data_IF_847018051241
#
_entry.id   IF_847018051241
#
_cell.length_a   1.000
_cell.length_b   1.000
_cell.length_c   1.000
_cell.angle_alpha   90.00
_cell.angle_beta   90.00
_cell.angle_gamma   90.00
#
_symmetry.space_group_name_H-M   'P 1'
#
loop_
_entity.id
_entity.type
_entity.pdbx_description
1 polymer ?
#
# COMPACT_ATOMS: atom_id res chain seq x y z
N UNK A 1 13.52 -4.37 21.01
CA UNK A 1 13.70 -3.37 20.27
C UNK A 1 13.31 -1.70 20.70
N UNK A 2 14.58 -0.70 21.01
CA UNK A 2 14.64 0.37 22.00
C UNK A 2 13.38 0.98 21.51
N UNK A 3 12.05 1.41 22.57
CA UNK A 3 11.07 2.26 22.61
C UNK A 3 10.77 3.31 21.38
N UNK A 4 12.40 3.68 20.80
CA UNK A 4 12.64 4.49 19.88
C UNK A 4 12.54 4.68 18.73
N UNK A 5 12.88 2.90 18.16
CA UNK A 5 12.78 2.37 16.94
C UNK A 5 11.25 1.48 16.75
N UNK A 6 10.24 1.79 17.38
CA UNK A 6 8.61 1.31 17.51
C UNK A 6 8.33 2.57 17.09
N UNK A 7 9.12 3.86 16.27
CA UNK A 7 7.96 5.20 15.49
C UNK A 7 7.41 4.68 14.24
N UNK A 8 6.47 3.47 13.95
CA UNK A 8 5.50 3.64 13.82
C UNK A 8 3.89 3.92 14.22
N UNK A 9 3.83 4.73 15.05
CA UNK A 9 2.29 5.22 15.58
C UNK A 9 1.47 4.85 14.44
N UNK A 10 1.04 3.73 14.23
CA UNK A 10 -0.67 3.29 13.78
C UNK A 10 -1.44 2.88 15.06
N UNK A 11 -2.68 2.64 14.38
CA UNK A 11 -4.01 2.46 15.15
C UNK A 11 -4.18 1.04 15.66
N UNK A 12 -4.51 1.35 16.72
CA UNK A 12 -4.85 -0.06 18.18
C UNK A 12 -4.28 -0.96 17.36
N UNK A 13 -3.08 -1.57 17.61
CA UNK A 13 -2.48 -2.84 17.09
C UNK A 13 -3.39 -3.90 17.61
N UNK A 14 -2.98 -5.32 16.83
CA UNK A 14 -3.29 -6.45 17.28
C UNK A 14 -2.12 -6.87 17.90
N UNK A 15 -1.80 -7.60 18.87
CA UNK A 15 -0.23 -7.73 19.88
C UNK A 15 -0.49 -9.17 19.70
N UNK A 16 0.26 -9.68 18.41
CA UNK A 16 0.72 -10.46 18.34
C UNK A 16 2.13 -11.28 18.29
N UNK A 17 2.95 -10.84 19.65
CA UNK A 17 4.26 -11.21 20.48
C UNK A 17 3.45 -12.38 21.36
N UNK A 18 2.28 -12.48 21.61
CA UNK A 18 2.23 -13.79 22.15
C UNK A 18 1.02 -14.05 21.27
N UNK A 19 0.19 -15.79 21.51
CA UNK A 19 -0.98 -16.52 20.70
C UNK A 19 -1.93 -15.32 20.85
N UNK A 20 -2.60 -15.62 19.76
CA UNK A 20 -3.73 -14.85 18.96
C UNK A 20 -5.33 -15.82 19.25
N UNK A 21 -5.48 -16.44 20.65
CA UNK A 21 -6.61 -17.42 21.06
C UNK A 21 -8.02 -16.98 20.84
N UNK A 22 -8.55 -18.31 20.34
CA UNK A 22 -10.40 -17.93 20.33
C UNK A 22 -11.07 -16.57 21.39
N UNK A 23 -10.42 -16.96 22.21
CA UNK A 23 -11.23 -15.60 23.35
C UNK A 23 -10.43 -13.96 23.06
N UNK A 24 -9.31 -13.90 22.40
CA UNK A 24 -8.98 -12.61 21.55
C UNK A 24 -9.58 -12.14 20.28
N UNK A 25 -10.17 -13.70 19.43
CA UNK A 25 -10.68 -12.82 18.39
C UNK A 25 -12.15 -12.78 18.79
N UNK A 26 -12.57 -13.38 19.66
CA UNK A 26 -14.51 -13.48 20.28
C UNK A 26 -14.43 -11.93 20.65
N UNK A 27 -13.18 -11.29 21.57
CA UNK A 27 -13.25 -9.99 21.85
C UNK A 27 -13.35 -8.86 20.42
N UNK A 28 -12.35 -8.91 19.95
CA UNK A 28 -12.54 -8.36 18.66
C UNK A 28 -13.69 -8.23 17.86
N UNK A 29 -14.21 -9.69 17.69
CA UNK A 29 -15.68 -9.88 16.62
C UNK A 29 -16.51 -9.05 17.31
N UNK A 30 -16.55 -8.75 18.97
CA UNK A 30 -17.65 -8.37 19.14
C UNK A 30 -17.63 -6.98 19.24
N UNK A 31 -16.32 -6.29 19.32
CA UNK A 31 -16.08 -4.83 19.14
C UNK A 31 -16.42 -4.13 17.70
N UNK A 32 -15.79 -5.38 16.91
CA UNK A 32 -16.40 -4.82 15.01
C UNK A 32 -17.86 -5.05 15.33
N UNK A 33 -18.13 -5.64 16.05
CA UNK A 33 -20.35 -5.91 15.46
C UNK A 33 -20.83 -4.86 16.75
N UNK A 34 -20.01 -4.30 17.32
CA UNK A 34 -20.83 -3.28 18.26
C UNK A 34 -20.19 -2.10 17.30
N UNK A 35 -18.96 -1.58 16.57
CA UNK A 35 -19.22 -0.59 15.61
C UNK A 35 -19.33 -0.68 14.40
N UNK A 36 -19.97 -1.79 14.06
CA UNK A 36 -20.27 -2.04 12.03
C UNK A 36 -19.53 -2.07 11.49
N UNK A 37 -18.29 -2.48 12.03
CA UNK A 37 -16.93 -2.25 11.55
C UNK A 37 -16.29 -3.96 10.98
N UNK A 38 -16.13 -4.09 9.64
CA UNK A 38 -15.62 -5.31 8.94
C UNK A 38 -14.10 -4.86 8.81
N UNK A 39 -13.58 -6.27 8.69
CA UNK A 39 -12.20 -6.74 8.47
C UNK A 39 -12.14 -6.69 6.69
N UNK A 40 -10.84 -6.45 6.01
CA UNK A 40 -10.79 -7.06 4.93
C UNK A 40 -9.62 -7.39 5.10
N UNK A 41 -8.50 -6.97 5.50
CA UNK A 41 -7.15 -8.06 6.13
C UNK A 41 -6.54 -7.97 6.98
N UNK A 42 -5.70 -8.36 7.49
CA UNK A 42 -4.82 -8.13 8.65
C UNK A 42 -3.12 -7.61 7.57
N UNK A 43 -2.93 -6.40 8.52
CA UNK A 43 -1.51 -6.20 8.16
C UNK A 43 -0.43 -6.20 8.96
N UNK A 44 1.09 -6.88 8.30
CA UNK A 44 2.05 -6.85 9.06
C UNK A 44 3.43 -5.96 8.20
N UNK A 45 3.68 -4.87 8.22
CA UNK A 45 4.23 -4.27 7.08
C UNK A 45 5.72 -4.58 7.52
N UNK A 46 6.91 -5.19 6.99
CA UNK A 46 8.29 -5.23 7.49
C UNK A 46 9.13 -6.10 6.35
N UNK A 47 10.18 -5.96 6.21
CA UNK A 47 11.14 -6.36 5.30
C UNK A 47 11.11 -8.36 5.29
N UNK A 48 10.07 -8.86 4.01
CA UNK A 48 10.34 -10.50 4.89
C UNK A 48 11.64 -11.03 4.25
N UNK A 49 12.73 -10.23 3.38
CA UNK A 49 13.25 -10.82 2.63
C UNK A 49 15.12 -10.10 3.56
N UNK A 50 14.94 -9.89 4.82
CA UNK A 50 15.79 -9.55 5.80
C UNK A 50 17.45 -10.07 5.83
N UNK A 51 18.26 -9.56 5.24
CA UNK A 51 19.99 -10.30 5.08
C UNK A 51 20.22 -11.27 6.44
N UNK A 52 19.88 -10.80 7.89
CA UNK A 52 20.44 -11.55 8.98
C UNK A 52 19.09 -12.39 8.43
N UNK A 53 19.47 -13.62 9.09
CA UNK A 53 19.06 -15.31 9.01
C UNK A 53 17.69 -14.95 10.51
N UNK A 54 18.38 -14.59 11.58
CA UNK A 54 18.00 -14.91 13.20
C UNK A 54 16.62 -13.83 12.75
N UNK A 55 16.79 -12.49 12.53
CA UNK A 55 16.14 -11.49 12.20
C UNK A 55 14.88 -11.78 10.95
N UNK A 56 14.80 -12.64 10.02
CA UNK A 56 14.08 -13.13 8.95
C UNK A 56 13.73 -14.22 9.45
N UNK A 57 13.98 -14.79 10.02
CA UNK A 57 13.10 -15.78 11.12
C UNK A 57 12.32 -15.13 11.60
N UNK A 58 12.56 -14.37 12.73
CA UNK A 58 11.69 -14.23 13.68
C UNK A 58 10.71 -13.27 13.20
N UNK A 59 10.47 -12.65 11.98
CA UNK A 59 9.64 -11.83 10.98
C UNK A 59 8.68 -12.47 10.68
N UNK A 60 9.21 -13.73 9.96
CA UNK A 60 8.46 -14.78 9.27
C UNK A 60 7.23 -15.31 10.47
N UNK A 61 8.16 -15.91 11.44
CA UNK A 61 7.29 -16.57 12.83
C UNK A 61 6.27 -15.58 13.00
N UNK A 62 6.32 -14.02 12.70
CA UNK A 62 5.51 -13.27 13.27
C UNK A 62 4.37 -13.20 12.04
N UNK A 63 4.76 -12.88 11.28
CA UNK A 63 4.21 -13.12 10.07
C UNK A 63 2.75 -14.77 9.80
N UNK A 64 3.25 -15.73 10.20
CA UNK A 64 2.67 -16.47 10.54
C UNK A 64 1.74 -16.82 11.74
N UNK A 65 2.05 -15.87 12.86
CA UNK A 65 0.86 -15.59 14.11
C UNK A 65 0.07 -14.73 13.23
N UNK A 66 0.24 -13.84 12.08
CA UNK A 66 -0.83 -13.07 11.45
C UNK A 66 -1.63 -13.84 10.87
N UNK A 67 -1.19 -14.81 9.62
CA UNK A 67 -2.28 -16.06 9.16
C UNK A 67 -3.12 -16.46 10.45
N UNK A 68 -2.64 -17.12 10.98
CA UNK A 68 -3.42 -17.87 12.05
C UNK A 68 -4.69 -16.92 13.09
N UNK A 69 -4.10 -15.71 13.42
CA UNK A 69 -5.18 -14.35 13.70
C UNK A 69 -6.14 -13.96 12.63
N UNK A 70 -5.47 -14.09 11.09
CA UNK A 70 -6.05 -13.57 10.23
C UNK A 70 -7.77 -15.05 10.14
N UNK A 71 -7.35 -16.06 9.99
CA UNK A 71 -8.06 -17.09 10.23
C UNK A 71 -9.29 -17.06 11.02
N UNK A 72 -8.59 -16.75 12.36
CA UNK A 72 -9.36 -16.90 13.52
C UNK A 72 -10.39 -15.44 13.86
N UNK A 73 -9.92 -14.25 12.83
CA UNK A 73 -10.61 -13.26 12.59
C UNK A 73 -11.86 -13.40 11.81
N UNK A 74 -11.63 -14.66 10.49
CA UNK A 74 -12.33 -14.62 9.67
C UNK A 74 -11.90 -13.66 8.05
N UNK A 75 -11.19 -13.37 7.96
CA UNK A 75 -10.11 -12.52 6.56
C UNK A 75 -9.59 -13.87 5.93
N UNK A 76 -9.76 -13.62 4.51
CA UNK A 76 -9.23 -14.33 3.88
C UNK A 76 -8.03 -13.60 3.11
N UNK A 77 -7.64 -12.48 3.52
CA UNK A 77 -6.68 -12.09 3.06
C UNK A 77 -5.54 -11.54 4.25
N UNK A 78 -4.16 -11.11 4.02
CA UNK A 78 -3.16 -10.57 4.76
C UNK A 78 -2.33 -9.54 3.64
N UNK A 79 -1.91 -8.52 4.36
CA UNK A 79 -1.48 -7.41 3.41
C UNK A 79 0.24 -7.37 4.25
N UNK A 80 1.30 -6.85 3.80
CA UNK A 80 2.26 -6.38 3.93
C UNK A 80 3.10 -5.96 3.01
N UNK A 81 4.43 -6.27 2.92
CA UNK A 81 5.57 -6.17 2.13
C UNK A 81 6.80 -7.34 1.96
N UNK A 82 6.87 -7.61 0.68
CA UNK A 82 8.11 -8.74 0.06
C UNK A 82 9.39 -8.38 0.97
N UNK A 83 9.93 -6.56 0.74
CA UNK A 83 11.05 -6.24 1.31
C UNK A 83 11.87 -6.81 0.14
N UNK A 84 13.66 -6.32 0.74
CA UNK A 84 14.81 -6.69 -0.09
C UNK A 84 15.77 -7.45 1.04
N UNK A 85 16.88 -7.68 0.67
CA UNK A 85 18.18 -7.76 1.23
C UNK A 85 19.09 -6.92 0.49
N UNK A 86 19.21 -6.28 1.47
CA UNK A 86 20.81 -4.93 0.55
C UNK A 86 21.83 -5.06 -0.26
N UNK A 87 22.64 -6.33 0.69
CA UNK A 87 23.35 -6.97 0.01
C UNK A 87 23.74 -7.72 -1.11
N UNK A 88 22.25 -8.07 -1.46
CA UNK A 88 21.90 -8.09 -3.05
C UNK A 88 21.60 -7.58 -3.83
N UNK A 89 22.14 -7.88 -5.09
CA UNK A 89 21.11 -7.31 -6.46
C UNK A 89 19.78 -7.53 -6.44
N UNK A 90 19.27 -6.72 -7.08
CA UNK A 90 17.86 -7.21 -7.68
C UNK A 90 17.25 -8.87 -7.94
N UNK A 91 18.10 -9.04 -8.60
CA UNK A 91 18.12 -10.19 -9.41
C UNK A 91 17.95 -11.18 -8.67
N UNK A 92 19.36 -11.03 -7.71
CA UNK A 92 19.62 -12.16 -6.81
C UNK A 92 18.88 -11.98 -5.89
N UNK A 93 17.74 -11.10 -5.42
CA UNK A 93 16.73 -11.19 -4.62
C UNK A 93 15.42 -11.86 -5.39
N UNK A 94 15.57 -11.89 -6.58
CA UNK A 94 14.20 -12.81 -7.30
C UNK A 94 14.59 -14.40 -6.73
N UNK A 95 15.85 -14.70 -6.57
CA UNK A 95 16.67 -16.03 -5.94
C UNK A 95 16.46 -16.00 -4.63
N UNK A 96 16.36 -15.30 -3.53
CA UNK A 96 16.21 -15.43 -2.46
C UNK A 96 14.58 -14.98 -2.47
N UNK A 97 13.88 -14.30 -2.80
CA UNK A 97 12.69 -14.61 -2.75
C UNK A 97 12.06 -16.33 -3.14
N UNK A 98 12.48 -16.36 -4.52
CA UNK A 98 12.00 -18.01 -4.52
C UNK A 98 12.82 -19.12 -3.41
N UNK A 99 13.15 -18.83 -2.90
CA UNK A 99 14.04 -19.84 -1.34
C UNK A 99 13.07 -19.31 -0.18
N UNK A 100 12.72 -18.32 0.23
CA UNK A 100 12.70 -18.09 1.42
C UNK A 100 10.78 -17.36 1.77
N UNK A 101 10.48 -16.64 0.66
CA UNK A 101 9.20 -15.99 0.32
C UNK A 101 8.18 -17.32 -0.18
N UNK A 102 8.60 -17.78 -0.67
CA UNK A 102 7.70 -18.92 -1.70
C UNK A 102 7.20 -19.99 -1.03
N UNK A 103 8.14 -20.48 0.62
CA UNK A 103 7.31 -21.26 1.97
C UNK A 103 6.41 -20.51 2.58
N UNK A 104 6.70 -19.11 2.56
CA UNK A 104 5.71 -18.55 3.52
C UNK A 104 4.59 -18.43 2.64
N UNK A 105 4.73 -18.17 1.12
CA UNK A 105 3.15 -18.31 0.30
C UNK A 105 2.51 -19.82 0.07
N UNK A 106 2.84 -21.07 0.65
CA UNK A 106 2.41 -21.68 0.87
C UNK A 106 1.96 -22.31 2.01
N UNK A 107 2.45 -21.97 3.14
CA UNK A 107 1.47 -21.67 4.35
C UNK A 107 0.43 -20.43 4.56
N UNK A 108 0.57 -19.34 3.54
CA UNK A 108 -0.69 -18.92 3.25
C UNK A 108 -1.56 -19.72 2.76
N UNK A 109 -1.08 -19.73 1.83
CA UNK A 109 -2.29 -21.41 0.81
C UNK A 109 -2.65 -22.11 1.82
N UNK A 110 -1.91 -23.23 2.47
CA UNK A 110 -2.94 -23.92 3.71
C UNK A 110 -3.76 -23.53 4.77
N UNK A 111 -3.79 -22.50 4.57
CA UNK A 111 -4.84 -21.34 5.81
C UNK A 111 -5.95 -21.19 4.79
N UNK A 112 -5.80 -21.14 3.46
CA UNK A 112 -6.57 -20.79 2.45
C UNK A 112 -6.96 -18.78 2.57
N UNK A 113 -5.55 -18.25 2.70
CA UNK A 113 -5.35 -16.99 2.35
C UNK A 113 -4.63 -16.72 1.04
N UNK A 114 -4.43 -15.41 1.25
CA UNK A 114 -3.91 -14.18 -0.17
C UNK A 114 -3.00 -13.47 0.72
N UNK A 115 -1.74 -13.35 0.45
CA UNK A 115 -1.21 -12.39 0.42
C UNK A 115 -1.07 -11.05 -0.20
N UNK A 116 -1.47 -10.28 -0.05
CA UNK A 116 -1.82 -8.94 -0.56
C UNK A 116 -0.24 -8.24 -0.43
N UNK A 117 0.44 -7.84 -1.39
CA UNK A 117 1.30 -6.72 -1.24
C UNK A 117 1.27 -5.79 -1.62
N UNK A 118 1.32 -4.57 -0.71
CA UNK A 118 1.20 -2.84 -1.08
C UNK A 118 2.94 -2.81 -1.93
N UNK A 119 2.59 -2.01 -2.61
CA UNK A 119 4.08 -1.73 -3.67
C UNK A 119 4.14 -0.15 -2.88
N UNK A 120 5.36 -0.22 -2.38
CA UNK A 120 6.31 0.99 -1.63
C UNK A 120 7.35 0.77 -1.60
N UNK A 121 8.45 1.63 -2.73
CA UNK A 121 10.01 1.84 -2.50
C UNK A 121 10.36 1.61 -0.88
N UNK A 122 9.87 2.19 0.13
CA UNK A 122 10.19 2.12 1.46
C UNK A 122 12.10 3.25 1.31
N UNK A 123 12.22 3.71 1.09
CA UNK A 123 13.31 4.64 0.76
C UNK A 123 14.37 4.87 2.02
N UNK A 124 13.39 5.12 3.22
CA UNK A 124 13.94 5.42 4.30
C UNK A 124 13.82 4.14 5.36
N UNK A 125 14.29 2.79 4.52
CA UNK A 125 14.21 1.74 5.48
C UNK A 125 15.67 1.74 5.33
N UNK A 126 16.61 1.72 4.89
CA UNK A 126 18.50 2.03 5.11
C UNK A 126 18.87 3.23 4.57
N UNK A 127 20.17 3.35 5.50
CA UNK A 127 20.95 4.51 5.58
C UNK A 127 21.57 4.44 4.48
N UNK A 128 22.06 3.55 4.04
CA UNK A 128 22.17 3.31 2.43
C UNK A 128 21.87 4.19 1.14
N UNK A 129 22.60 4.40 -0.17
CA UNK A 129 21.99 5.15 -1.05
C UNK A 129 20.61 4.21 -1.68
N UNK A 130 20.37 2.57 -1.37
CA UNK A 130 19.18 2.35 -1.67
C UNK A 130 18.09 2.98 -1.38
N UNK A 131 17.61 2.95 -2.89
CA UNK A 131 16.10 3.77 -3.19
C UNK A 131 15.33 2.85 -2.97
N UNK A 132 15.07 1.52 -3.43
CA UNK A 132 13.94 0.56 -3.65
C UNK A 132 14.66 -0.59 -2.99
N UNK A 133 13.56 -0.91 -1.46
CA UNK A 133 13.94 -1.49 -0.18
C UNK A 133 13.26 -2.69 -0.23
N UNK A 134 11.97 -2.03 -1.20
CA UNK A 134 10.94 -3.35 -1.03
C UNK A 134 11.38 -3.93 -2.46
N UNK A 135 11.18 -5.35 -2.98
CA UNK A 135 11.48 -5.48 -4.36
C UNK A 135 10.04 -5.26 -5.51
N UNK A 136 8.89 -5.58 -4.16
CA UNK A 136 7.51 -5.30 -5.57
C UNK A 136 7.22 -3.85 -5.15
N UNK A 137 7.81 -2.94 -6.12
CA UNK A 137 7.52 -1.78 -5.67
C UNK A 137 6.79 -1.28 -7.17
N UNK A 138 6.39 -1.87 -8.61
CA UNK A 138 5.98 -1.54 -9.53
C UNK A 138 5.63 -2.71 -10.44
N UNK A 139 4.87 -2.85 -11.54
CA UNK A 139 4.23 -3.80 -12.48
C UNK A 139 5.06 -4.73 -12.75
N UNK A 140 6.13 -4.63 -14.03
CA UNK A 140 7.17 -5.17 -13.83
C UNK A 140 7.75 -5.89 -13.08
N UNK A 141 7.95 -6.08 -11.56
CA UNK A 141 8.48 -6.69 -10.33
C UNK A 141 7.65 -7.73 -10.21
N UNK A 142 5.65 -6.57 -10.19
CA UNK A 142 4.93 -7.98 -9.70
C UNK A 142 4.79 -8.87 -10.75
N UNK A 143 4.91 -8.51 -11.76
CA UNK A 143 5.10 -9.70 -13.03
C UNK A 143 5.82 -10.87 -12.88
N UNK A 144 7.45 -10.16 -12.58
CA UNK A 144 8.50 -10.98 -12.12
C UNK A 144 8.35 -12.10 -11.03
N UNK A 145 7.56 -11.39 -9.76
CA UNK A 145 7.37 -12.15 -8.68
C UNK A 145 6.31 -13.40 -8.77
N UNK A 146 5.10 -12.61 -9.52
CA UNK A 146 3.82 -13.87 -10.03
C UNK A 146 4.42 -14.60 -11.14
N UNK A 147 5.00 -14.87 -11.34
CA UNK A 147 5.45 -15.74 -12.54
C UNK A 147 6.53 -17.34 -11.28
N UNK A 148 7.08 -16.53 -10.47
CA UNK A 148 8.14 -17.22 -9.56
C UNK A 148 6.63 -17.99 -8.79
N UNK A 149 5.62 -17.29 -8.66
CA UNK A 149 4.93 -17.81 -7.26
C UNK A 149 4.03 -19.04 -8.06
N UNK A 150 3.63 -18.44 -9.55
CA UNK A 150 2.84 -19.78 -10.92
C UNK A 150 3.73 -20.78 -10.58
N UNK A 151 5.49 -20.66 -10.63
CA UNK A 151 6.17 -22.12 -11.37
C UNK A 151 5.76 -22.71 -10.15
N UNK A 152 5.57 -22.76 -8.53
CA UNK A 152 5.50 -23.09 -7.37
C UNK A 152 4.13 -23.44 -6.75
N UNK A 153 3.51 -23.09 -7.76
CA UNK A 153 1.74 -23.61 -7.55
C UNK A 153 1.12 -22.45 -6.23
N UNK A 154 1.60 -21.13 -6.23
CA UNK A 154 0.68 -20.49 -5.53
C UNK A 154 0.58 -19.52 -6.23
N UNK A 155 0.81 -19.02 -7.05
CA UNK A 155 0.64 -17.78 -7.67
C UNK A 155 -1.06 -17.02 -7.33
N UNK A 156 -1.97 -17.94 -6.74
CA UNK A 156 -2.99 -17.32 -6.30
C UNK A 156 -2.94 -16.75 -4.60
N UNK A 157 -1.87 -16.73 -4.45
CA UNK A 157 -2.11 -16.44 -3.10
C UNK A 157 -1.11 -15.00 -3.33
N UNK A 158 -0.50 -14.52 -4.14
CA UNK A 158 0.57 -13.56 -4.53
C UNK A 158 -0.77 -12.21 -5.53
N UNK A 159 -1.32 -11.10 -4.72
CA UNK A 159 -2.18 -10.43 -4.92
C UNK A 159 -1.30 -8.93 -4.85
N UNK A 160 -1.76 -8.08 -5.59
CA UNK A 160 -1.42 -6.46 -4.99
C UNK A 160 -2.31 -5.60 -4.27
N UNK A 161 -1.44 -4.97 -3.34
CA UNK A 161 -2.54 -4.07 -2.43
C UNK A 161 -2.32 -2.73 -3.27
N UNK A 162 -2.53 -2.06 -3.75
CA UNK A 162 -2.33 -0.98 -4.94
C UNK A 162 -2.67 -0.15 -4.00
N UNK A 163 -1.33 0.83 -3.30
CA UNK A 163 -1.51 2.32 -3.04
C UNK A 163 -1.19 3.66 -4.10
N UNK A 164 -2.51 4.51 -4.31
CA UNK A 164 -1.74 5.19 -5.06
C UNK A 164 -1.46 6.36 -4.45
N UNK A 165 -0.76 6.53 -3.57
CA UNK A 165 0.38 7.43 -3.04
C UNK A 165 1.76 7.33 -3.43
N UNK A 166 2.12 6.04 -3.00
CA UNK A 166 3.34 5.42 -3.30
C UNK A 166 3.63 5.92 -5.31
N UNK A 167 2.73 5.40 -5.81
CA UNK A 167 2.47 5.71 -7.48
C UNK A 167 2.97 7.37 -7.69
N UNK A 168 2.37 8.25 -6.82
CA UNK A 168 2.72 9.38 -6.51
C UNK A 168 4.42 9.95 -6.82
N UNK A 169 5.05 8.81 -5.66
CA UNK A 169 6.41 8.72 -5.26
C UNK A 169 7.37 8.44 -6.24
N UNK A 170 6.51 7.20 -7.16
CA UNK A 170 7.24 6.83 -7.95
C UNK A 170 7.27 7.54 -9.31
N UNK A 171 6.44 8.58 -9.46
CA UNK A 171 6.21 9.34 -10.68
C UNK A 171 5.01 8.75 -11.76
N UNK A 172 4.92 7.36 -11.39
CA UNK A 172 3.90 7.02 -11.32
C UNK A 172 1.78 7.35 -12.11
N UNK A 173 1.27 7.24 -13.18
CA UNK A 173 -0.04 7.47 -12.98
C UNK A 173 -0.91 5.87 -13.12
N UNK A 174 -1.80 6.44 -12.04
CA UNK A 174 -2.66 4.85 -12.01
C UNK A 174 -2.89 3.97 -12.44
N UNK A 175 -3.78 5.43 -13.91
CA UNK A 175 -4.19 4.96 -14.82
C UNK A 175 -3.18 3.75 -16.13
N UNK A 176 -2.84 4.58 -16.40
CA UNK A 176 -0.82 3.92 -17.25
C UNK A 176 -0.80 2.92 -16.66
N UNK A 177 -0.91 2.63 -15.03
CA UNK A 177 -0.34 1.63 -14.38
C UNK A 177 -1.14 0.46 -14.41
N UNK A 178 -2.84 0.21 -14.22
CA UNK A 178 -3.71 -0.39 -14.50
C UNK A 178 -3.80 -0.32 -16.31
N UNK A 179 -3.46 0.23 -17.10
CA UNK A 179 -3.22 -0.41 -18.52
C UNK A 179 -2.55 -1.64 -19.19
N UNK A 180 -1.29 -0.73 -17.85
CA UNK A 180 0.40 -1.56 -18.24
C UNK A 180 -0.31 -2.93 -17.70
N UNK A 181 -1.15 -3.19 -16.78
CA UNK A 181 -1.23 -4.80 -16.30
C UNK A 181 -2.10 -5.29 -16.95
N UNK A 182 -3.20 -4.35 -17.93
CA UNK A 182 -4.22 -4.79 -18.43
C UNK A 182 -3.46 -5.34 -19.90
N UNK A 183 -2.67 -4.80 -20.27
CA UNK A 183 -1.93 -4.81 -21.73
C UNK A 183 -0.80 -6.20 -21.78
N UNK A 184 -0.62 -6.52 -20.70
CA UNK A 184 0.32 -7.58 -20.37
C UNK A 184 -0.41 -8.75 -19.91
N UNK A 185 -1.75 -8.55 -19.44
CA UNK A 185 -2.57 -9.92 -19.21
C UNK A 185 -2.19 -10.30 -17.61
N UNK A 186 -2.16 -9.15 -17.08
CA UNK A 186 -1.53 -9.11 -15.34
C UNK A 186 -2.66 -8.12 -14.57
N UNK A 187 -4.38 -7.94 -15.42
CA UNK A 187 -4.67 -6.86 -14.48
C UNK A 187 -5.68 -7.41 -13.31
N UNK A 188 -5.29 -8.76 -13.09
CA UNK A 188 -5.80 -9.59 -11.86
C UNK A 188 -4.98 -9.37 -10.30
N UNK A 189 -3.87 -9.13 -11.06
CA UNK A 189 -2.94 -9.28 -10.12
C UNK A 189 -3.00 -7.58 -8.17
N UNK A 190 -4.18 -6.80 -8.95
CA UNK A 190 -4.54 -5.50 -8.35
C UNK A 190 -5.97 -6.34 -7.57
N UNK A 191 -6.16 -6.80 -6.15
CA UNK A 191 -7.15 -7.73 -5.56
C UNK A 191 -7.92 -6.20 -4.10
N UNK A 192 -6.88 -5.35 -3.92
CA UNK A 192 -7.05 -4.11 -2.91
C UNK A 192 -6.33 -3.17 -3.04
N UNK A 193 -7.41 -2.22 -2.30
CA UNK A 193 -6.64 -0.91 -2.31
C UNK A 193 -6.31 -0.18 -1.04
N UNK A 194 -5.33 0.79 -0.69
CA UNK A 194 -5.42 2.17 -0.04
C UNK A 194 -6.10 2.84 -1.10
N UNK A 195 -6.81 4.34 -0.15
CA UNK A 195 -7.38 5.34 -0.40
C UNK A 195 -6.28 6.27 0.49
N UNK A 196 -5.66 6.91 -0.21
CA UNK A 196 -4.17 7.90 0.39
C UNK A 196 -3.51 8.53 -0.73
N UNK A 197 -3.68 9.91 0.16
CA UNK A 197 -3.09 11.11 -1.20
C UNK A 197 -1.95 11.22 -0.91
N UNK A 198 -0.85 11.49 -2.33
CA UNK A 198 0.46 12.45 -1.36
C UNK A 198 0.49 13.48 -2.51
N UNK A 199 1.30 14.77 -1.52
CA UNK A 199 1.67 15.57 -2.67
C UNK A 199 2.85 15.95 -3.10
N UNK A 200 3.26 16.28 -4.09
CA UNK A 200 4.50 16.45 -4.66
C UNK A 200 5.12 18.02 -4.31
N UNK A 201 5.72 18.43 -3.52
CA UNK A 201 6.80 19.51 -3.14
C UNK A 201 7.42 19.75 -4.45
N UNK A 202 7.09 20.61 -5.54
CA UNK A 202 7.59 21.45 -6.10
C UNK A 202 9.04 22.06 -6.30
N UNK A 203 9.06 22.20 -5.06
CA UNK A 203 10.54 22.97 -4.54
C UNK A 203 11.46 21.81 -4.23
N UNK A 204 10.98 20.83 -3.48
CA UNK A 204 11.73 19.81 -3.20
C UNK A 204 12.36 19.00 -4.44
N UNK A 205 11.11 18.61 -5.21
CA UNK A 205 12.05 18.05 -6.48
C UNK A 205 12.80 19.06 -7.53
N UNK A 206 12.23 20.12 -7.62
CA UNK A 206 13.53 21.44 -7.83
C UNK A 206 15.27 21.06 -7.12
N UNK A 207 14.87 20.69 -6.05
CA UNK A 207 16.24 20.69 -5.31
C UNK A 207 17.00 19.38 -5.32
N UNK A 208 16.09 18.32 -5.63
CA UNK A 208 16.73 16.99 -5.40
C UNK A 208 16.31 15.55 -6.18
N UNK A 209 15.29 16.11 -7.15
CA UNK A 209 14.58 15.52 -8.05
C UNK A 209 14.23 14.05 -7.48
N UNK A 210 13.76 12.95 -8.33
CA UNK A 210 12.53 11.99 -7.62
C UNK A 210 13.40 10.73 -7.14
N UNK A 211 14.62 11.22 -6.88
CA UNK A 211 15.56 10.00 -6.08
C UNK A 211 15.65 11.45 -4.38
N UNK A 212 15.37 12.06 -4.24
CA UNK A 212 14.83 13.20 -3.29
C UNK A 212 16.81 13.49 -2.41
N UNK A 213 16.54 13.84 -1.15
CA UNK A 213 17.73 14.14 -0.69
C UNK A 213 19.07 12.81 -0.17
N UNK A 214 20.06 12.98 -1.34
CA UNK A 214 20.46 11.62 -1.06
C UNK A 214 22.05 11.93 -0.12
N UNK A 215 22.56 13.48 0.39
CA UNK A 215 23.48 13.83 0.73
C UNK A 215 23.07 14.37 1.55
N UNK A 216 24.19 15.05 2.69
CA UNK A 216 23.76 15.88 3.72
C UNK A 216 22.53 16.05 4.75
N UNK A 217 22.64 14.73 4.51
CA UNK A 217 21.00 14.15 5.23
C UNK A 217 21.00 14.21 6.88
N UNK A 218 22.06 14.44 7.81
CA UNK A 218 22.70 14.13 9.34
C UNK A 218 22.02 13.06 9.63
N UNK A 219 22.19 11.72 8.76
CA UNK A 219 22.21 10.33 9.31
C UNK A 219 23.81 9.81 8.88
N UNK A 220 25.27 10.63 8.97
CA UNK A 220 26.06 10.75 8.54
C UNK A 220 27.22 10.94 9.03
N UNK A 221 27.92 10.32 9.53
CA UNK A 221 29.45 11.43 10.00
C UNK A 221 30.98 11.39 9.26
N UNK A 222 30.95 12.05 8.46
CA UNK A 222 32.08 11.88 7.47
C UNK A 222 31.43 10.65 6.44
N UNK A 223 32.44 9.84 6.66
CA UNK A 223 31.87 8.24 5.79
C UNK A 223 31.46 7.19 6.71
N UNK A 224 30.70 7.47 7.27
CA UNK A 224 30.37 6.18 8.84
C UNK A 224 28.66 7.01 9.02
N UNK A 225 28.22 6.02 9.05
CA UNK A 225 26.47 5.74 8.95
C UNK A 225 26.37 6.19 10.78
N UNK A 226 25.59 7.35 11.28
CA UNK A 226 24.99 7.53 12.70
C UNK A 226 24.82 5.71 13.02
N UNK A 227 25.41 5.81 14.47
CA UNK A 227 24.62 4.82 15.09
C UNK A 227 23.27 5.14 15.96
N UNK A 228 22.70 6.32 15.96
CA UNK A 228 21.65 6.86 17.11
C UNK A 228 20.55 6.42 16.23
N UNK A 229 19.53 5.61 16.51
CA UNK A 229 17.95 5.75 15.85
C UNK A 229 17.45 7.31 15.29
N UNK A 230 17.46 7.98 16.16
CA UNK A 230 16.61 9.04 15.84
C UNK A 230 17.61 10.03 14.74
N UNK A 231 18.53 9.41 14.50
CA UNK A 231 19.63 10.24 13.13
C UNK A 231 19.21 10.00 12.24
N UNK A 232 19.12 8.37 12.33
CA UNK A 232 18.73 7.01 11.09
C UNK A 232 17.74 7.59 10.05
N UNK A 233 16.43 7.86 10.84
CA UNK A 233 15.46 8.45 10.14
C UNK A 233 15.39 9.37 9.04
N UNK A 234 16.57 10.00 9.16
CA UNK A 234 16.93 11.22 7.94
C UNK A 234 17.35 10.51 6.81
N UNK A 235 17.47 9.07 6.80
CA UNK A 235 16.90 8.59 5.55
C UNK A 235 16.02 8.69 4.35
N UNK A 236 14.79 9.17 5.91
CA UNK A 236 13.68 9.58 5.22
C UNK A 236 13.68 10.68 4.46
N UNK A 237 14.50 11.55 4.23
CA UNK A 237 14.70 12.69 3.40
C UNK A 237 15.04 12.48 2.06
N UNK A 238 15.38 10.93 1.73
CA UNK A 238 15.16 10.54 0.36
C UNK A 238 13.04 10.87 -0.07
N UNK A 239 12.62 10.28 0.60
CA UNK A 239 10.79 11.06 0.62
C UNK A 239 10.74 12.31 0.69
N UNK A 240 10.43 12.51 2.02
CA UNK A 240 9.90 13.67 3.06
C UNK A 240 10.84 15.36 2.91
N UNK A 241 11.36 15.15 1.75
CA UNK A 241 11.86 17.06 0.98
C UNK A 241 11.00 17.03 -0.32
N UNK A 242 10.23 15.96 -0.76
CA UNK A 242 9.87 16.77 -1.89
C UNK A 242 8.25 15.35 -2.14
N UNK A 243 7.97 15.24 -0.63
CA UNK A 243 6.61 14.49 -0.98
C UNK A 243 5.79 14.72 0.73
N UNK A 244 4.72 15.06 0.91
CA UNK A 244 4.25 14.90 1.98
C UNK A 244 3.07 13.87 1.44
N UNK A 245 2.43 12.91 2.73
CA UNK A 245 0.92 12.33 2.78
C UNK A 245 -0.29 13.37 3.34
N UNK A 246 -1.32 13.16 2.77
CA UNK A 246 -2.66 13.90 2.92
C UNK A 246 -3.71 12.97 2.95
N UNK A 247 -4.30 13.42 4.26
CA UNK A 247 -5.77 12.66 4.11
C UNK A 247 -6.61 12.89 3.05
N UNK A 248 -7.43 11.86 2.87
CA UNK A 248 -8.40 12.47 1.98
C UNK A 248 -9.53 13.24 2.11
N UNK A 249 -9.47 14.11 1.23
CA UNK A 249 -10.65 15.01 1.86
C UNK A 249 -9.89 16.51 2.76
N UNK A 250 -9.08 16.54 3.44
CA UNK A 250 -8.30 17.73 3.98
C UNK A 250 -7.01 18.00 3.20
N UNK A 251 -6.59 17.94 1.90
CA UNK A 251 -5.47 19.12 1.52
C UNK A 251 -4.93 20.39 2.16
N UNK A 252 -3.93 20.39 2.92
CA UNK A 252 -3.36 21.75 3.90
C UNK A 252 -3.99 23.24 3.13
N UNK A 253 -4.15 22.95 1.90
CA UNK A 253 -4.29 25.03 1.74
C UNK A 253 -5.54 25.10 0.89
N UNK A 254 -6.82 24.21 0.62
CA UNK A 254 -8.21 24.38 0.27
C UNK A 254 -8.80 23.42 -0.03
N UNK A 255 -9.85 23.08 0.35
CA UNK A 255 -10.91 21.91 0.20
C UNK A 255 -11.49 22.17 -0.95
N UNK A 256 -11.90 23.50 -1.99
CA UNK A 256 -11.76 23.52 -3.08
C UNK A 256 -10.99 23.00 -4.45
N UNK A 257 -9.62 22.93 -3.99
CA UNK A 257 -8.26 22.51 -4.86
C UNK A 257 -7.99 21.29 -4.60
N UNK A 258 -8.74 20.93 -3.53
CA UNK A 258 -8.58 18.99 -3.43
C UNK A 258 -9.72 18.62 -4.61
N UNK A 259 -10.76 19.03 -4.54
CA UNK A 259 -11.91 18.92 -5.01
C UNK A 259 -11.68 19.58 -6.67
N UNK A 260 -10.68 20.40 -7.18
CA UNK A 260 -10.32 20.25 -8.28
C UNK A 260 -9.23 19.69 -8.90
N UNK A 261 -7.82 19.36 -7.99
CA UNK A 261 -6.86 18.96 -8.46
C UNK A 261 -6.98 17.17 -7.81
N UNK A 262 -7.50 17.24 -7.06
CA UNK A 262 -7.16 15.75 -6.49
C UNK A 262 -8.56 14.70 -6.46
N UNK A 263 -9.86 15.00 -6.71
CA UNK A 263 -11.15 14.28 -6.11
C UNK A 263 -11.00 13.83 -8.53
N UNK A 264 -10.71 14.51 -9.09
CA UNK A 264 -10.29 14.31 -10.11
C UNK A 264 -9.49 12.90 -10.59
N UNK A 265 -8.62 12.47 -9.89
CA UNK A 265 -7.37 11.54 -9.60
C UNK A 265 -8.01 10.62 -8.94
N UNK A 266 -8.87 10.67 -8.29
CA UNK A 266 -9.91 9.87 -7.10
C UNK A 266 -10.42 9.76 -8.38
N UNK A 267 -11.55 10.00 -8.35
CA UNK A 267 -12.59 9.56 -9.57
C UNK A 267 -12.13 8.84 -10.88
N UNK A 268 -11.27 9.25 -10.96
CA UNK A 268 -10.38 8.77 -12.42
C UNK A 268 -9.85 6.84 -11.70
N UNK A 269 -9.29 7.28 -10.69
CA UNK A 269 -8.40 5.93 -10.31
C UNK A 269 -9.69 4.96 -10.14
N UNK A 270 -10.81 5.28 -9.62
CA UNK A 270 -11.88 4.58 -8.84
C UNK A 270 -12.20 3.92 -10.85
N UNK A 271 -12.50 4.90 -11.75
CA UNK A 271 -13.17 4.34 -13.18
C UNK A 271 -12.39 3.46 -13.77
N UNK A 272 -10.58 3.86 -14.06
CA UNK A 272 -9.69 3.61 -14.09
C UNK A 272 -9.50 2.01 -13.48
N UNK A 273 -10.07 1.65 -12.47
CA UNK A 273 -9.56 0.52 -11.64
C UNK A 273 -11.39 -0.35 -12.21
N UNK A 274 -12.06 -0.10 -12.24
CA UNK A 274 -13.69 -1.12 -13.29
C UNK A 274 -13.42 -1.15 -14.48
N UNK A 275 -12.46 -0.03 -14.88
CA UNK A 275 -12.89 -0.39 -16.99
C UNK A 275 -11.43 -1.38 -16.81
N UNK A 276 -10.15 -1.58 -16.38
CA UNK A 276 -8.88 -1.87 -16.67
C UNK A 276 -8.45 -2.75 -15.80
N UNK A 277 -9.03 -3.38 -14.52
CA UNK A 277 -8.80 -4.25 -13.58
C UNK A 277 -9.75 -5.22 -13.59
N UNK A 278 -9.26 -7.02 -13.38
CA UNK A 278 -10.47 -7.65 -12.96
C UNK A 278 -10.79 -7.88 -11.77
N UNK A 279 -11.59 -6.58 -11.21
CA UNK A 279 -12.36 -6.76 -9.56
C UNK A 279 -13.34 -6.90 -9.55
N UNK A 280 -13.87 -7.20 -8.78
CA UNK A 280 -15.36 -6.76 -8.57
C UNK A 280 -15.47 -6.28 -7.20
N UNK A 281 -16.00 -4.95 -7.75
CA UNK A 281 -16.21 -3.50 -6.73
C UNK A 281 -17.04 -3.61 -5.77
N UNK A 282 -18.08 -4.89 -5.85
CA UNK A 282 -18.52 -5.11 -4.20
C UNK A 282 -17.53 -5.84 -3.61
N UNK A 283 -16.99 -6.49 -3.84
CA UNK A 283 -15.67 -7.49 -2.53
C UNK A 283 -14.00 -6.99 -2.75
N UNK A 284 -13.88 -5.43 -3.21
CA UNK A 284 -13.11 -5.01 -3.29
C UNK A 284 -12.96 -3.66 -2.40
N UNK A 285 -12.64 -3.95 -1.31
CA UNK A 285 -12.84 -2.86 -0.37
C UNK A 285 -11.86 -2.02 -0.62
N UNK A 286 -12.10 -0.70 0.13
CA UNK A 286 -11.22 0.52 -0.28
C UNK A 286 -10.64 0.70 1.17
N UNK A 287 -9.64 0.37 1.21
CA UNK A 287 -8.82 0.88 2.75
C UNK A 287 -8.13 2.16 3.07
N UNK A 288 -9.24 3.55 3.64
CA UNK A 288 -8.54 4.40 4.00
C UNK A 288 -7.68 4.34 5.06
N UNK A 289 -7.07 5.22 4.71
CA UNK A 289 -5.12 4.95 5.17
C UNK A 289 -5.25 6.73 5.90
N UNK A 290 -5.20 7.15 7.00
CA UNK A 290 -4.88 8.56 7.84
C UNK A 290 -3.51 8.54 8.18
N UNK A 291 -2.39 8.66 7.01
CA UNK A 291 -0.88 9.19 7.72
C UNK A 291 -1.13 10.70 7.85
N UNK A 292 -1.77 11.64 8.37
CA UNK A 292 -1.59 13.13 8.65
C UNK A 292 -1.32 12.96 10.57
N UNK A 293 0.03 13.31 10.71
CA UNK A 293 0.51 13.24 12.23
C UNK A 293 -0.04 13.88 13.29
N UNK A 294 -0.58 15.39 12.24
CA UNK A 294 -0.71 16.34 13.05
C UNK A 294 -2.70 16.13 13.50
N UNK A 295 -3.61 15.16 12.84
CA UNK A 295 -4.28 14.62 13.40
C UNK A 295 -4.44 13.79 13.93
N UNK A 296 -3.26 13.10 14.04
CA UNK A 296 -3.17 11.58 14.71
C UNK A 296 -2.74 11.79 16.16
N UNK A 297 -1.82 12.51 16.55
CA UNK A 297 -1.67 12.80 17.98
C UNK A 297 -2.61 14.18 18.73
N UNK A 298 -3.76 14.59 18.27
CA UNK A 298 -4.71 15.09 18.38
C UNK A 298 -5.75 14.74 19.57
N UNK A 299 -6.53 14.83 20.14
CA UNK A 299 -7.58 14.30 20.83
C UNK A 299 -8.70 13.25 20.17
N UNK A 300 -8.83 12.48 20.84
CA UNK A 300 -9.67 11.23 19.91
C UNK A 300 -10.96 11.83 19.46
N UNK A 301 -11.67 12.70 20.31
CA UNK A 301 -12.92 13.59 19.94
C UNK A 301 -12.89 14.17 18.78
N UNK A 302 -11.67 15.23 18.93
CA UNK A 302 -11.82 16.00 17.87
C UNK A 302 -11.24 15.18 16.18
N UNK A 303 -10.81 13.95 16.32
CA UNK A 303 -10.55 13.19 15.43
C UNK A 303 -11.72 13.02 14.67
N UNK A 304 -12.39 12.33 15.72
CA UNK A 304 -13.57 11.46 14.98
C UNK A 304 -14.66 11.83 13.92
N UNK A 305 -14.69 13.52 13.80
CA UNK A 305 -15.39 14.23 12.31
C UNK A 305 -14.95 14.30 11.89
N UNK A 306 -13.47 14.65 11.77
CA UNK A 306 -12.39 14.24 10.13
C UNK A 306 -12.70 12.93 9.80
N UNK A 307 -12.22 11.80 10.54
CA UNK A 307 -12.58 10.58 9.37
C UNK A 307 -14.32 10.18 8.99
N UNK A 308 -15.02 10.73 9.75
CA UNK A 308 -16.24 10.76 9.19
C UNK A 308 -16.45 11.51 8.16
N UNK A 309 -16.02 12.89 8.11
CA UNK A 309 -16.10 13.67 6.83
C UNK A 309 -15.49 13.08 5.92
N UNK A 310 -13.77 12.50 6.06
CA UNK A 310 -12.81 11.70 5.22
C UNK A 310 -13.66 10.51 4.19
N UNK A 311 -14.57 9.30 5.36
CA UNK A 311 -15.09 8.08 5.27
C UNK A 311 -16.54 8.82 4.16
N UNK A 312 -16.55 9.70 4.22
CA UNK A 312 -18.55 10.17 3.79
C UNK A 312 -17.63 10.49 2.14
N UNK A 313 -16.68 11.38 2.37
CA UNK A 313 -16.03 11.81 0.65
C UNK A 313 -15.56 10.56 -0.17
N UNK A 314 -15.23 10.15 0.38
CA UNK A 314 -14.52 8.73 -0.26
C UNK A 314 -15.56 7.94 -0.51
N UNK A 315 -16.50 7.90 0.13
CA UNK A 315 -17.79 7.26 -0.52
C UNK A 315 -18.80 7.54 -1.61
N UNK A 316 -18.68 8.60 -1.47
CA UNK A 316 -19.37 9.83 -2.56
C UNK A 316 -18.68 9.48 -3.94
N UNK A 317 -17.42 9.72 -3.94
CA UNK A 317 -16.20 9.77 -5.10
C UNK A 317 -16.60 8.01 -5.62
N UNK A 318 -16.66 7.01 -5.07
CA UNK A 318 -17.12 5.75 -5.60
C UNK A 318 -18.36 5.13 -5.96
N UNK A 319 -19.11 5.80 -6.04
CA UNK A 319 -20.30 6.19 -6.14
C UNK A 319 -20.79 7.07 -7.04
N UNK A 320 -20.55 8.14 -7.13
CA UNK A 320 -20.23 8.62 -8.45
C UNK A 320 -19.53 8.06 -9.67
N UNK A 321 -18.07 6.80 -9.30
CA UNK A 321 -17.41 6.73 -10.52
C UNK A 321 -17.92 5.18 -10.63
N UNK A 322 -19.05 4.60 -9.97
CA UNK A 322 -19.99 3.46 -10.40
C UNK A 322 -21.36 4.04 -11.62
N UNK A 323 -21.68 4.92 -10.60
CA UNK A 323 -23.17 5.73 -11.57
C UNK A 323 -22.29 6.06 -13.09
N UNK A 324 -21.46 6.61 -13.11
CA UNK A 324 -20.90 7.15 -14.15
C UNK A 324 -20.40 5.75 -15.33
N UNK A 325 -19.74 4.98 -14.56
CA UNK A 325 -18.87 3.33 -15.01
C UNK A 325 -20.64 2.67 -15.45
N UNK A 326 -21.58 2.70 -15.11
CA UNK A 326 -22.66 2.07 -15.65
C UNK A 326 -23.79 2.66 -17.05
N UNK A 327 -23.68 3.91 -16.29
CA UNK A 327 -23.95 4.89 -17.38
C UNK A 327 -23.42 4.25 -18.97
N UNK A 328 -21.74 4.68 -18.98
CA UNK A 328 -21.25 4.49 -19.53
C UNK A 328 -20.95 3.25 -20.38
N UNK A 329 -20.74 1.95 -19.97
CA UNK A 329 -20.73 0.62 -20.15
C UNK A 329 -21.62 -0.12 -20.15
N UNK A 330 -23.09 0.35 -19.83
CA UNK A 330 -24.29 -0.14 -19.46
C UNK A 330 -25.10 0.16 -20.42
N UNK A 331 -26.00 1.25 -19.43
CA UNK A 331 -26.97 1.79 -20.43
C UNK A 331 -26.77 2.27 -21.65
N UNK A 332 -25.80 3.30 -22.33
CA UNK A 332 -25.74 4.12 -23.44
C UNK A 332 -25.67 2.83 -24.43
N UNK A 333 -24.63 1.39 -24.45
CA UNK A 333 -24.51 0.64 -24.93
C UNK A 333 -25.95 0.07 -25.30
N UNK A 334 -26.70 -0.07 -24.25
CA UNK A 334 -27.65 -0.98 -24.78
C UNK A 334 -29.02 -0.41 -25.37
N UNK A 335 -28.82 1.01 -25.20
CA UNK A 335 -29.29 2.15 -26.22
C UNK A 335 -29.07 1.96 -27.72
N UNK A 336 -27.90 1.56 -27.52
CA UNK A 336 -27.17 1.88 -29.00
C UNK A 336 -26.76 2.88 -29.00
N UNK A 337 -26.55 3.55 -28.28
CA UNK A 337 -25.63 5.05 -28.14
C UNK A 337 -24.10 4.87 -28.19
N UNK A 338 -23.73 5.47 -29.68
CA UNK A 338 -21.73 5.59 -29.30
C UNK A 338 -21.78 6.28 -28.24
N UNK A 339 -20.42 5.96 -27.64
CA UNK A 339 -20.03 7.15 -26.40
C UNK A 339 -19.64 8.34 -27.51
N UNK A 340 -19.20 9.85 -26.92
CA UNK A 340 -18.88 10.56 -27.64
C UNK A 340 -17.81 11.34 -26.75
N UNK A 341 -16.80 11.67 -27.78
CA UNK A 341 -15.39 12.63 -27.04
C UNK A 341 -14.19 11.36 -26.62
N UNK A 342 -13.11 11.53 -25.86
CA UNK A 342 -12.27 11.22 -25.67
C UNK A 342 -12.10 11.42 -24.20
N UNK A 343 -12.37 10.37 -23.15
CA UNK A 343 -11.66 10.70 -21.81
C UNK A 343 -9.90 10.42 -21.47
N UNK A 344 -10.33 10.64 -20.02
CA UNK A 344 -7.86 10.50 -20.04
C UNK A 344 -7.78 9.08 -20.94
N UNK A 345 -6.80 9.50 -21.05
CA UNK A 345 -5.90 8.53 -21.74
C UNK A 345 -4.84 7.84 -20.91
N UNK A 346 -4.86 6.53 -20.77
CA UNK A 346 -3.61 5.91 -20.43
C UNK A 346 -2.13 6.05 -20.92
N UNK A 347 -0.84 6.91 -20.28
CA UNK A 347 0.13 7.15 -20.86
C UNK A 347 0.62 8.33 -21.30
N UNK A 348 -0.62 8.79 -21.38
CA UNK A 348 -0.46 10.74 -21.49
C UNK A 348 0.32 11.27 -20.03
N UNK A 349 1.40 12.17 -20.88
CA UNK A 349 1.82 12.90 -19.43
C UNK A 349 1.16 14.15 -19.09
#
# INVERSE_FOLDING_TARGET
MPAAALLDPVANTLDLRGPFSAARAARVRRAMQSTRVGLSDLAYFDNMLAADESLRHKKHELMQRVFDAAVLLGTDAVAGFVGRNPALSLDANLVMFEEVFIPLLKEAQARGLTYRVEQCPMPGWTIGDTWHNNIAYAPGPWIALHRICERHGVGDQFRIHYDPSHAILMGQDSRSVFQYLKDAGYDFLITGFHVKGQVIDSRGISAWGYGGQTMQRGDWRGAEPSTAPGEQRHAWKKQTVFCEHELPGTARHDPLAYLQNRTVDWLDHQLAARELLRIDPEKTFLVVEHEYPKARVQDKSRLAPILSASLAFTRAIDEAAAAMYALQHEVLPAQGIAAQGIGREAYRS
#
